data_IF_808176657833
#
_entry.id   IF_808176657833
#
_cell.length_a   1.000
_cell.length_b   1.000
_cell.length_c   1.000
_cell.angle_alpha   90.00
_cell.angle_beta   90.00
_cell.angle_gamma   90.00
#
_symmetry.space_group_name_H-M   'P 1'
#
loop_
_entity.id
_entity.type
_entity.pdbx_description
1 polymer ?
#
# COMPACT_ATOMS: atom_id res chain seq x y z
N UNK A 1 -34.64 -35.19 20.59
CA UNK A 1 -33.45 -34.95 20.55
C UNK A 1 -33.62 -33.98 19.65
N UNK A 2 -33.19 -32.76 19.68
CA UNK A 2 -33.33 -31.84 18.46
C UNK A 2 -31.62 -31.54 18.23
N UNK A 3 -31.72 -31.93 16.55
CA UNK A 3 -30.31 -31.86 16.04
C UNK A 3 -30.22 -30.26 14.93
N UNK A 4 -31.49 -30.15 14.80
CA UNK A 4 -31.62 -28.88 13.70
C UNK A 4 -32.37 -27.97 13.67
N UNK A 5 -32.60 -26.55 13.93
CA UNK A 5 -33.67 -25.49 13.76
C UNK A 5 -33.37 -24.64 13.10
N UNK A 6 -35.11 -23.96 12.53
CA UNK A 6 -34.80 -22.74 11.21
C UNK A 6 -36.06 -22.07 12.16
N UNK A 7 -35.97 -20.52 12.10
CA UNK A 7 -36.65 -19.82 11.62
C UNK A 7 -37.28 -19.02 10.62
N UNK A 8 -38.44 -19.41 10.35
CA UNK A 8 -39.25 -19.03 8.86
C UNK A 8 -39.93 -18.05 9.11
N UNK A 9 -39.71 -16.71 8.41
CA UNK A 9 -41.27 -15.62 8.90
C UNK A 9 -42.44 -16.23 8.36
N UNK A 10 -43.11 -15.95 8.90
CA UNK A 10 -44.86 -16.50 8.39
C UNK A 10 -44.85 -18.42 8.77
N UNK A 11 -44.04 -18.78 9.26
CA UNK A 11 -43.93 -20.19 9.60
C UNK A 11 -43.62 -20.60 11.03
N UNK A 12 -42.68 -19.24 11.79
CA UNK A 12 -42.23 -20.05 12.80
C UNK A 12 -41.19 -21.12 12.95
N UNK A 13 -41.06 -21.84 14.15
CA UNK A 13 -39.69 -22.42 14.49
C UNK A 13 -39.93 -23.98 13.36
N UNK A 14 -39.33 -24.67 12.81
CA UNK A 14 -39.00 -25.85 12.46
C UNK A 14 -38.35 -26.48 13.30
N UNK A 15 -38.15 -27.04 13.75
CA UNK A 15 -37.21 -28.37 13.97
C UNK A 15 -37.11 -29.69 14.05
N UNK A 16 -36.21 -30.16 13.87
CA UNK A 16 -35.30 -31.36 13.25
C UNK A 16 -35.05 -32.45 14.10
N UNK A 17 -35.28 -33.39 14.63
CA UNK A 17 -35.07 -34.18 15.33
C UNK A 17 -34.05 -35.86 14.75
N UNK A 18 -33.80 -36.15 13.37
CA UNK A 18 -33.18 -36.66 12.43
C UNK A 18 -32.11 -36.37 11.72
N UNK A 19 -31.52 -37.02 10.78
CA UNK A 19 -30.55 -36.91 10.29
C UNK A 19 -30.96 -35.62 9.25
N UNK A 20 -30.26 -34.52 8.62
CA UNK A 20 -30.60 -33.68 7.61
C UNK A 20 -29.79 -34.64 6.14
N UNK A 21 -31.60 -34.93 5.74
CA UNK A 21 -31.40 -35.45 3.77
C UNK A 21 -31.91 -34.00 3.30
N UNK A 22 -31.47 -33.79 2.30
CA UNK A 22 -31.25 -33.17 1.11
C UNK A 22 -31.66 -31.67 1.17
N UNK A 23 -30.31 -31.01 2.06
CA UNK A 23 -29.44 -29.27 2.41
C UNK A 23 -28.97 -29.15 1.18
N UNK A 24 -29.27 -27.95 0.78
CA UNK A 24 -28.46 -27.07 -0.74
C UNK A 24 -28.29 -25.76 -0.01
N UNK A 25 -27.00 -25.39 -0.16
CA UNK A 25 -26.29 -24.36 -0.14
C UNK A 25 -26.43 -23.50 -0.61
N UNK A 26 -27.31 -21.99 -0.63
CA UNK A 26 -27.12 -21.35 -1.36
C UNK A 26 -26.50 -19.90 -1.59
N UNK A 27 -26.36 -19.13 -2.58
CA UNK A 27 -24.75 -17.73 -2.18
C UNK A 27 -25.72 -16.46 -1.86
N UNK A 28 -27.04 -16.99 -2.50
CA UNK A 28 -28.10 -15.51 -2.06
C UNK A 28 -29.29 -16.30 -2.32
N UNK A 29 -29.85 -15.73 -1.13
CA UNK A 29 -31.19 -16.15 -0.55
C UNK A 29 -31.21 -17.64 -0.01
N UNK A 30 -32.62 -17.67 0.53
CA UNK A 30 -32.49 -18.99 1.29
C UNK A 30 -33.31 -18.83 2.84
N UNK A 31 -33.12 -19.78 3.48
CA UNK A 31 -33.58 -19.96 4.97
C UNK A 31 -32.40 -20.36 6.09
N UNK A 32 -31.80 -19.61 6.89
CA UNK A 32 -31.15 -19.81 8.30
C UNK A 32 -31.62 -21.31 9.13
N UNK A 33 -30.70 -22.00 8.45
CA UNK A 33 -30.63 -23.90 9.23
C UNK A 33 -29.64 -23.39 10.64
N UNK A 34 -29.75 -23.87 11.90
CA UNK A 34 -28.86 -24.11 13.12
C UNK A 34 -28.79 -25.08 13.24
N UNK A 35 -27.68 -25.98 13.48
CA UNK A 35 -27.38 -27.18 13.64
C UNK A 35 -26.48 -27.46 14.43
N UNK A 36 -27.04 -28.49 15.61
CA UNK A 36 -26.49 -29.03 16.52
C UNK A 36 -25.20 -29.61 16.38
N UNK A 37 -24.10 -28.75 16.83
CA UNK A 37 -22.67 -29.82 16.89
C UNK A 37 -22.14 -29.70 18.33
N UNK A 38 -21.41 -31.09 18.74
CA UNK A 38 -20.54 -31.06 19.24
C UNK A 38 -19.27 -29.73 19.83
N UNK A 39 -19.57 -29.66 20.64
CA UNK A 39 -18.25 -28.76 21.44
C UNK A 39 -17.45 -29.04 20.56
N UNK A 40 -16.40 -30.41 20.52
CA UNK A 40 -14.94 -30.72 19.85
C UNK A 40 -15.25 -30.39 18.67
N UNK A 41 -16.30 -30.82 17.70
CA UNK A 41 -16.14 -30.27 16.56
C UNK A 41 -16.50 -29.09 16.22
N UNK A 42 -16.59 -27.93 17.32
CA UNK A 42 -16.32 -26.44 16.79
C UNK A 42 -14.85 -25.85 17.25
N UNK A 43 -14.38 -27.09 18.00
CA UNK A 43 -12.99 -26.65 18.34
C UNK A 43 -11.81 -26.89 17.08
N UNK A 44 -12.48 -28.27 16.45
CA UNK A 44 -11.72 -28.35 14.88
C UNK A 44 -11.62 -27.29 14.01
N UNK A 45 -12.76 -26.60 13.54
CA UNK A 45 -12.58 -24.95 13.36
C UNK A 45 -12.07 -24.23 13.46
N UNK A 46 -12.41 -23.51 15.42
CA UNK A 46 -11.34 -22.57 15.42
C UNK A 46 -9.59 -22.94 15.25
N UNK A 47 -9.55 -23.95 15.55
CA UNK A 47 -7.89 -24.20 15.01
C UNK A 47 -7.20 -23.86 13.86
N UNK A 48 -8.24 -24.54 12.50
CA UNK A 48 -7.94 -23.97 11.33
C UNK A 48 -8.07 -22.35 10.87
N UNK A 49 -9.26 -21.92 11.68
CA UNK A 49 -9.20 -20.37 11.35
C UNK A 49 -8.34 -19.94 11.97
N UNK A 50 -7.98 -19.83 13.52
CA UNK A 50 -6.79 -19.58 13.85
C UNK A 50 -5.33 -19.24 13.32
N UNK A 51 -5.23 -20.62 12.52
CA UNK A 51 -4.09 -20.79 11.54
C UNK A 51 -3.62 -19.79 10.52
N UNK A 52 -5.14 -20.04 9.62
CA UNK A 52 -5.07 -19.21 8.48
C UNK A 52 -5.29 -17.31 8.94
N UNK A 53 -5.61 -17.16 10.23
CA UNK A 53 -5.38 -15.37 10.35
C UNK A 53 -4.48 -15.49 10.87
N UNK A 54 -3.61 -16.31 11.76
CA UNK A 54 -2.48 -16.01 11.94
C UNK A 54 -1.05 -16.41 10.87
N UNK A 55 -1.63 -16.77 9.82
CA UNK A 55 -0.70 -16.89 8.58
C UNK A 55 -0.83 -15.41 7.92
N UNK A 56 -2.15 -14.90 7.82
CA UNK A 56 -2.36 -14.14 6.97
C UNK A 56 -1.94 -12.56 7.29
N UNK A 57 -2.12 -12.39 8.98
CA UNK A 57 -1.47 -11.58 9.85
C UNK A 57 -0.02 -11.54 9.82
N UNK A 58 0.78 -12.32 9.80
CA UNK A 58 2.34 -12.45 9.59
C UNK A 58 2.82 -12.14 8.31
N UNK A 59 2.20 -12.48 6.95
CA UNK A 59 2.44 -12.25 5.96
C UNK A 59 2.68 -10.63 5.64
N UNK A 60 1.32 -9.97 5.92
CA UNK A 60 1.07 -8.49 6.01
C UNK A 60 2.30 -8.01 6.12
N UNK A 61 2.44 -8.34 7.57
CA UNK A 61 3.41 -7.62 8.39
C UNK A 61 4.76 -7.31 7.60
N UNK A 62 5.51 -8.95 7.67
CA UNK A 62 6.22 -9.05 6.24
C UNK A 62 6.49 -8.23 5.06
N UNK A 63 5.53 -7.82 4.53
CA UNK A 63 5.11 -7.03 3.01
C UNK A 63 5.44 -5.46 3.27
N UNK A 64 4.84 -5.06 4.45
CA UNK A 64 4.48 -3.61 5.34
C UNK A 64 5.91 -2.74 5.65
N UNK A 65 6.95 -4.13 6.59
CA UNK A 65 8.15 -3.97 6.78
C UNK A 65 9.03 -3.60 5.67
N UNK A 66 8.96 -4.82 4.75
CA UNK A 66 9.93 -4.83 3.28
C UNK A 66 9.49 -3.83 2.50
N UNK A 67 8.12 -3.71 2.25
CA UNK A 67 7.98 -2.52 1.03
C UNK A 67 8.65 -0.70 2.08
N UNK A 68 8.71 -0.82 3.18
CA UNK A 68 8.74 0.40 3.83
C UNK A 68 10.33 0.58 4.10
N UNK A 69 11.57 -0.79 4.41
CA UNK A 69 13.01 -0.41 4.02
C UNK A 69 13.38 -0.55 2.45
N UNK A 70 12.46 -1.24 1.49
CA UNK A 70 12.97 -0.73 0.46
C UNK A 70 12.73 0.66 0.21
N UNK A 71 11.47 1.40 0.41
CA UNK A 71 11.55 2.73 -0.20
C UNK A 71 12.50 3.50 0.98
N UNK A 72 12.47 3.08 1.66
CA UNK A 72 13.88 3.71 2.66
C UNK A 72 15.08 3.85 2.13
N UNK A 73 15.62 2.70 1.62
CA UNK A 73 16.98 2.53 1.02
C UNK A 73 17.01 3.45 -0.24
N UNK A 74 15.59 3.20 -0.98
CA UNK A 74 15.41 3.86 -2.73
C UNK A 74 15.89 5.39 -2.12
N UNK A 75 15.38 6.07 -1.41
CA UNK A 75 14.79 7.26 -1.34
C UNK A 75 16.58 7.91 -0.69
N UNK A 76 17.32 7.14 0.33
CA UNK A 76 18.74 7.57 0.69
C UNK A 76 19.47 7.36 -0.32
N UNK A 77 19.94 6.34 -1.39
CA UNK A 77 20.58 6.27 -2.42
C UNK A 77 20.11 7.71 -3.27
N UNK A 78 19.02 7.56 -4.00
CA UNK A 78 18.67 8.55 -4.65
C UNK A 78 19.02 10.10 -3.95
N UNK A 79 19.06 10.39 -3.06
CA UNK A 79 19.64 11.58 -1.93
C UNK A 79 20.74 11.63 -1.86
N UNK A 80 21.59 10.30 -1.78
CA UNK A 80 23.07 10.35 -2.34
C UNK A 80 24.00 10.96 -3.30
N UNK A 81 23.06 10.54 -4.20
CA UNK A 81 23.50 10.83 -5.47
C UNK A 81 22.87 12.00 -5.83
N UNK A 82 21.92 13.00 -5.22
CA UNK A 82 21.73 14.35 -5.76
C UNK A 82 22.82 15.10 -4.54
N UNK A 83 23.22 15.02 -3.29
CA UNK A 83 24.28 15.38 -2.33
C UNK A 83 25.65 15.18 -2.98
N UNK A 84 26.05 14.11 -3.52
CA UNK A 84 27.44 13.89 -4.08
C UNK A 84 27.59 14.95 -5.67
N UNK A 85 26.06 15.17 -6.23
CA UNK A 85 26.19 16.29 -7.34
C UNK A 85 25.89 17.33 -6.97
N UNK A 86 25.52 18.02 -5.69
CA UNK A 86 25.31 19.15 -4.83
C UNK A 86 26.84 19.49 -4.37
N UNK A 87 27.67 18.40 -3.89
CA UNK A 87 28.81 18.82 -3.93
C UNK A 87 29.97 19.44 -4.65
N UNK A 88 29.72 18.99 -5.68
CA UNK A 88 30.86 18.64 -6.59
C UNK A 88 30.21 20.27 -7.59
N UNK A 89 30.59 21.33 -7.45
CA UNK A 89 30.76 22.94 -7.84
C UNK A 89 30.47 22.61 -10.23
N UNK A 90 30.69 21.53 -10.03
CA UNK A 90 31.00 21.26 -11.58
C UNK A 90 30.34 20.79 -12.39
N UNK A 91 29.34 19.98 -11.42
CA UNK A 91 27.82 18.95 -12.02
C UNK A 91 26.97 20.12 -12.72
N UNK A 92 26.67 21.02 -12.12
CA UNK A 92 25.78 21.67 -12.71
C UNK A 92 25.89 23.07 -14.04
N UNK A 93 27.51 22.85 -13.95
CA UNK A 93 28.05 23.73 -15.26
C UNK A 93 27.85 23.14 -16.41
N UNK A 94 28.07 21.36 -16.58
CA UNK A 94 27.89 20.83 -17.94
C UNK A 94 26.47 20.09 -18.20
N UNK A 95 25.47 20.79 -17.45
CA UNK A 95 23.87 20.77 -17.89
C UNK A 95 23.47 22.18 -18.06
N UNK A 96 24.14 23.31 -17.96
CA UNK A 96 24.10 24.81 -18.82
C UNK A 96 24.52 24.72 -19.84
N UNK A 97 25.43 24.14 -20.64
CA UNK A 97 26.23 24.26 -21.24
C UNK A 97 25.29 24.39 -23.14
N UNK A 98 25.14 25.56 -23.52
CA UNK A 98 24.23 25.70 -24.47
C UNK A 98 24.10 24.23 -25.37
N UNK A 99 23.60 23.23 -25.89
CA UNK A 99 23.27 22.16 -27.05
C UNK A 99 23.01 23.16 -27.88
N UNK A 100 24.38 23.72 -28.18
CA UNK A 100 24.16 23.76 -29.56
C UNK A 100 23.31 25.00 -30.63
N UNK A 101 23.41 25.92 -29.67
CA UNK A 101 22.53 27.02 -30.90
C UNK A 101 24.05 28.23 -31.02
N UNK A 102 24.37 28.37 -32.09
CA UNK A 102 25.21 29.31 -32.11
C UNK A 102 24.60 30.78 -32.18
N UNK A 103 25.26 31.20 -31.36
CA UNK A 103 25.45 32.57 -30.77
C UNK A 103 24.51 33.15 -29.85
N UNK A 104 24.71 32.01 -28.79
CA UNK A 104 23.85 32.54 -27.25
C UNK A 104 25.44 32.07 -26.15
N UNK A 105 25.81 33.24 -26.12
CA UNK A 105 26.94 33.81 -25.39
C UNK A 105 26.34 33.99 -23.68
N UNK A 106 26.33 32.47 -22.42
CA UNK A 106 25.79 32.86 -21.57
C UNK A 106 26.78 33.60 -20.84
N UNK A 107 26.17 35.38 -20.09
CA UNK A 107 27.25 35.91 -19.42
C UNK A 107 27.05 35.41 -17.84
N UNK A 108 27.90 35.53 -17.50
CA UNK A 108 27.92 35.08 -15.81
C UNK A 108 27.59 36.06 -15.22
N UNK A 109 26.48 35.52 -14.14
CA UNK A 109 25.75 37.09 -13.08
C UNK A 109 26.66 37.99 -12.43
N UNK A 110 28.19 37.74 -12.38
CA UNK A 110 29.34 38.17 -12.04
C UNK A 110 29.81 39.61 -12.82
N UNK A 111 30.07 39.02 -14.17
CA UNK A 111 30.22 40.00 -15.10
C UNK A 111 28.80 40.97 -15.36
N UNK A 112 28.18 40.73 -15.47
CA UNK A 112 26.66 41.39 -15.39
C UNK A 112 26.80 42.56 -14.38
N UNK A 113 27.03 42.23 -12.86
CA UNK A 113 27.41 42.94 -12.06
C UNK A 113 28.35 43.83 -11.91
N UNK A 114 29.43 43.52 -12.65
CA UNK A 114 30.44 44.20 -12.42
C UNK A 114 30.66 45.60 -13.59
N UNK A 115 30.19 45.22 -15.02
CA UNK A 115 29.91 46.00 -16.10
C UNK A 115 28.45 47.04 -16.19
N UNK A 116 27.77 46.51 -14.94
CA UNK A 116 26.90 47.62 -14.48
C UNK A 116 27.26 48.17 -13.54
N UNK A 117 28.37 48.20 -12.58
CA UNK A 117 28.84 48.48 -11.68
C UNK A 117 27.52 48.35 -10.41
N UNK A 118 27.59 47.49 -10.40
CA UNK A 118 26.27 46.88 -9.16
C UNK A 118 24.74 47.09 -9.27
N UNK A 119 24.63 47.39 -10.68
CA UNK A 119 23.16 47.93 -11.26
C UNK A 119 23.00 49.67 -11.22
N UNK A 120 23.67 50.29 -10.98
CA UNK A 120 24.16 51.54 -9.89
C UNK A 120 22.97 52.42 -10.73
N UNK A 121 21.88 53.32 -10.05
CA UNK A 121 20.52 53.84 -10.63
C UNK A 121 21.50 54.92 -11.65
N UNK A 122 22.80 55.15 -11.41
CA UNK A 122 23.84 56.21 -12.24
C UNK A 122 24.28 55.89 -14.04
N UNK A 123 23.70 54.15 -14.17
CA UNK A 123 23.98 54.04 -15.43
C UNK A 123 22.56 53.44 -16.06
N UNK A 124 21.34 54.45 -15.90
CA UNK A 124 20.52 53.91 -16.19
C UNK A 124 20.23 54.92 -17.49
#
# INVERSE_FOLDING_TARGET
SCLAFAYINGIGCLMWNQELMDVVQFSKGGELLFIRLASSEMNGNKRKKTLFTAGIVSLSLFVILGSAAFGLWRCRVKHNAITSKVASPGAWRNDLTPQDVPGLDIFEMHTIQSATNDFSLSNK
#
